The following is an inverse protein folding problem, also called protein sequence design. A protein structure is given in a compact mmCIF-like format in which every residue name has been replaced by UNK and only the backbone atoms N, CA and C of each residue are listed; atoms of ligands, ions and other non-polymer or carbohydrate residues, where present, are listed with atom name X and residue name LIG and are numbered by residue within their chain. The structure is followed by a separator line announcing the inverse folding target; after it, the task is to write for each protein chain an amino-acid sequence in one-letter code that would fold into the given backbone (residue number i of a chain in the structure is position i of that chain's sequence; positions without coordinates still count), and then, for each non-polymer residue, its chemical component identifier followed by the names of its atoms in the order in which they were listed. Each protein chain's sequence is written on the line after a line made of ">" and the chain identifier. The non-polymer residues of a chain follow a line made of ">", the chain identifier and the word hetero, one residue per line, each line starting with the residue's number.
data_IF_517380966302
#
_entry.id   IF_517380966302
#
_cell.length_a   1.000
_cell.length_b   1.000
_cell.length_c   1.000
_cell.angle_alpha   90.00
_cell.angle_beta   90.00
_cell.angle_gamma   90.00
#
_symmetry.space_group_name_H-M   'P 1'
#
loop_
_entity.id
_entity.type
_entity.pdbx_description
1 polymer ?
#
# COMPACT_ATOMS: atom_id res chain seq x y z
N UNK A 1 39.57 3.15 -4.83
CA UNK A 1 39.74 2.21 -4.54
C UNK A 1 38.72 0.91 -5.46
N UNK A 2 39.38 0.22 -5.94
CA UNK A 2 39.36 -0.33 -7.52
C UNK A 2 38.52 -1.75 -6.92
N UNK A 3 36.93 -2.12 -7.53
CA UNK A 3 36.98 -3.23 -7.67
C UNK A 3 36.68 -4.28 -8.33
N UNK A 4 38.10 -4.89 -8.32
CA UNK A 4 38.43 -6.45 -9.30
C UNK A 4 38.06 -7.54 -8.60
N UNK A 5 37.23 -8.37 -9.64
CA UNK A 5 37.34 -9.90 -9.37
C UNK A 5 37.28 -11.09 -8.23
N UNK A 6 36.28 -11.56 -7.64
CA UNK A 6 36.41 -12.88 -7.23
C UNK A 6 35.85 -14.28 -7.89
N UNK A 7 36.10 -14.84 -8.62
CA UNK A 7 35.18 -15.61 -9.46
C UNK A 7 34.01 -16.09 -9.17
N UNK A 8 33.07 -16.60 -9.75
CA UNK A 8 32.79 -16.68 -9.29
C UNK A 8 32.42 -18.98 -9.63
N UNK A 9 31.86 -19.52 -9.20
CA UNK A 9 31.52 -20.63 -9.34
C UNK A 9 30.79 -21.56 -10.91
N UNK A 10 31.27 -22.21 -11.91
CA UNK A 10 30.37 -22.63 -13.25
C UNK A 10 29.08 -23.57 -12.75
N UNK A 11 27.63 -23.29 -12.68
CA UNK A 11 26.69 -23.80 -12.28
C UNK A 11 26.16 -24.26 -13.33
N UNK A 12 26.45 -25.47 -13.68
CA UNK A 12 25.78 -26.19 -14.86
C UNK A 12 24.36 -25.82 -15.54
N UNK A 13 24.14 -25.37 -16.45
CA UNK A 13 22.39 -25.32 -16.59
C UNK A 13 22.44 -26.43 -17.30
N UNK A 14 21.05 -27.08 -16.04
CA UNK A 14 20.34 -27.47 -16.83
C UNK A 14 18.53 -26.99 -17.23
N UNK A 15 18.75 -26.97 -18.69
CA UNK A 15 17.77 -26.51 -19.64
C UNK A 15 16.45 -27.36 -18.84
N UNK A 16 15.62 -27.27 -17.96
CA UNK A 16 14.21 -27.57 -18.43
C UNK A 16 13.39 -26.83 -18.71
N UNK A 17 13.40 -27.21 -20.20
CA UNK A 17 11.45 -26.56 -20.66
C UNK A 17 10.86 -27.24 -20.29
N UNK A 18 10.23 -25.99 -19.42
CA UNK A 18 9.06 -25.87 -19.12
C UNK A 18 7.67 -25.96 -20.02
N UNK A 19 7.29 -26.22 -21.24
CA UNK A 19 6.61 -25.94 -22.19
C UNK A 19 5.13 -25.61 -21.48
N UNK A 20 4.70 -24.41 -21.09
CA UNK A 20 3.53 -24.15 -20.40
C UNK A 20 2.32 -24.08 -21.91
N UNK A 21 1.93 -24.77 -22.47
CA UNK A 21 1.04 -24.66 -23.53
C UNK A 21 -0.38 -24.96 -22.58
N UNK A 22 -1.01 -23.55 -21.94
CA UNK A 22 -2.09 -23.73 -21.32
C UNK A 22 -2.93 -22.26 -21.98
N UNK A 23 -3.63 -22.10 -22.72
CA UNK A 23 -4.15 -20.50 -22.68
C UNK A 23 -5.34 -20.68 -21.19
N UNK A 24 -4.75 -20.22 -20.26
CA UNK A 24 -5.78 -19.50 -19.11
C UNK A 24 -6.43 -18.50 -19.86
N UNK A 25 -7.65 -19.08 -20.38
CA UNK A 25 -8.98 -18.07 -20.94
C UNK A 25 -9.36 -17.54 -19.42
N UNK A 26 -9.85 -16.44 -18.91
CA UNK A 26 -9.96 -15.75 -17.92
C UNK A 26 -11.37 -15.58 -18.53
N UNK A 27 -12.71 -16.66 -17.87
CA UNK A 27 -13.87 -16.61 -18.10
C UNK A 27 -14.33 -15.34 -17.18
N UNK A 28 -14.98 -14.12 -17.20
CA UNK A 28 -15.02 -13.07 -16.33
C UNK A 28 -16.59 -13.80 -15.79
N UNK A 29 -17.06 -13.63 -14.51
CA UNK A 29 -18.45 -14.04 -14.59
C UNK A 29 -19.16 -13.14 -14.85
N UNK A 30 -20.21 -13.42 -15.34
CA UNK A 30 -21.32 -12.21 -15.53
C UNK A 30 -22.01 -11.83 -14.31
N UNK A 31 -22.07 -10.17 -14.29
CA UNK A 31 -22.30 -9.62 -12.80
C UNK A 31 -24.18 -10.44 -12.80
N UNK A 32 -24.06 -10.98 -11.41
CA UNK A 32 -25.25 -11.70 -10.79
C UNK A 32 -26.22 -10.15 -10.35
N UNK A 33 -27.22 -10.11 -11.37
CA UNK A 33 -27.98 -8.66 -10.54
C UNK A 33 -28.31 -9.13 -8.77
N UNK A 34 -27.42 -8.20 -7.90
CA UNK A 34 -27.24 -8.55 -6.30
C UNK A 34 -28.63 -7.51 -6.25
N UNK A 35 -29.13 -7.83 -4.76
CA UNK A 35 -30.17 -7.42 -4.72
C UNK A 35 -29.55 -6.70 -3.54
N UNK A 36 -30.12 -5.46 -3.65
CA UNK A 36 -29.88 -4.34 -2.68
C UNK A 36 -30.16 -4.58 -1.18
N UNK A 37 -29.35 -5.45 -0.92
CA UNK A 37 -29.09 -5.52 1.03
C UNK A 37 -28.70 -4.52 1.53
N UNK A 38 -29.30 -3.35 2.07
CA UNK A 38 -28.57 -2.40 2.63
C UNK A 38 -28.23 -2.91 3.74
N UNK A 39 -26.89 -3.26 4.06
CA UNK A 39 -26.12 -2.95 5.64
C UNK A 39 -25.88 -1.79 6.25
N UNK A 40 -27.07 -0.66 6.21
CA UNK A 40 -26.80 -0.16 7.26
C UNK A 40 -25.86 -0.10 8.80
N UNK A 41 -25.50 -1.06 8.96
CA UNK A 41 -24.65 -1.87 10.41
C UNK A 41 -23.29 -1.22 10.27
N UNK A 42 -22.79 -1.45 9.08
CA UNK A 42 -21.33 -1.73 9.54
C UNK A 42 -20.14 0.04 9.37
N UNK A 43 -21.05 0.84 8.35
CA UNK A 43 -20.44 2.30 8.31
C UNK A 43 -20.58 3.43 9.46
N UNK A 44 -21.51 3.22 9.96
CA UNK A 44 -21.88 3.65 11.87
C UNK A 44 -20.79 3.52 13.11
N UNK A 45 -19.94 2.19 12.68
CA UNK A 45 -19.22 1.98 13.80
C UNK A 45 -17.47 2.25 13.15
N UNK A 46 -17.77 2.57 11.46
CA UNK A 46 -16.03 2.61 11.16
C UNK A 46 -15.34 3.93 11.29
N UNK A 47 -14.31 3.45 12.01
CA UNK A 47 -13.74 5.29 12.34
C UNK A 47 -13.02 5.85 10.92
N UNK A 48 -13.00 5.38 9.63
CA UNK A 48 -12.61 6.01 8.73
C UNK A 48 -14.38 6.75 7.95
N UNK A 49 -15.22 5.54 8.15
CA UNK A 49 -16.64 6.29 7.72
C UNK A 49 -16.46 7.69 8.27
N UNK A 50 -17.05 7.86 9.85
CA UNK A 50 -16.82 8.74 10.59
C UNK A 50 -16.09 10.01 10.58
N UNK A 51 -14.90 9.66 9.96
CA UNK A 51 -13.48 11.00 9.73
C UNK A 51 -13.87 12.13 10.38
N UNK A 52 -13.85 12.83 11.23
CA UNK A 52 -13.82 14.74 11.30
C UNK A 52 -13.32 15.14 10.71
N UNK A 53 -14.15 16.16 9.38
CA UNK A 53 -13.81 17.27 8.68
C UNK A 53 -12.05 17.91 8.68
N UNK A 54 -11.77 18.21 9.85
CA UNK A 54 -10.60 19.05 10.15
C UNK A 54 -9.02 18.13 10.51
N UNK A 55 -9.45 16.54 10.15
CA UNK A 55 -8.57 16.05 10.72
C UNK A 55 -8.07 15.55 8.88
N UNK A 56 -8.52 16.04 7.79
CA UNK A 56 -8.35 15.56 6.30
C UNK A 56 -7.40 16.84 6.00
N UNK A 57 -6.63 16.17 5.54
CA UNK A 57 -5.31 17.21 4.54
C UNK A 57 -5.45 17.21 3.37
N UNK A 58 -5.81 16.24 2.69
CA UNK A 58 -6.45 16.45 1.21
C UNK A 58 -7.22 15.57 1.02
N UNK A 59 -8.09 15.97 -0.09
CA UNK A 59 -8.93 15.20 -0.58
C UNK A 59 -9.38 15.10 -2.21
N UNK A 60 -10.19 14.09 -2.75
CA UNK A 60 -10.49 14.56 -3.82
C UNK A 60 -12.03 13.64 -4.16
N UNK A 61 -12.75 13.42 -5.14
CA UNK A 61 -13.66 12.71 -5.54
C UNK A 61 -14.21 11.83 -4.91
N UNK A 62 -13.19 10.83 -5.28
CA UNK A 62 -13.02 9.26 -3.92
C UNK A 62 -12.27 8.60 -3.11
N UNK A 63 -11.53 9.37 -2.64
CA UNK A 63 -10.54 9.58 -1.43
C UNK A 63 -10.05 10.53 -0.69
N UNK A 64 -9.79 10.69 0.53
CA UNK A 64 -9.21 11.70 1.35
C UNK A 64 -8.04 10.92 2.12
N UNK A 65 -7.08 12.12 2.42
CA UNK A 65 -6.11 11.64 3.20
C UNK A 65 -6.08 12.46 4.84
N UNK A 66 -5.11 11.92 5.75
CA UNK A 66 -5.22 12.48 7.24
C UNK A 66 -3.52 11.80 7.37
N UNK A 67 -3.28 12.74 8.52
CA UNK A 67 -2.20 12.47 8.85
C UNK A 67 -2.39 11.22 10.00
N UNK A 68 -1.44 9.89 9.99
CA UNK A 68 -1.65 9.01 10.95
C UNK A 68 -1.86 9.21 12.73
N UNK A 69 -2.96 8.75 13.32
CA UNK A 69 -3.05 9.17 14.43
C UNK A 69 -1.47 8.60 15.75
N UNK A 70 -1.05 7.58 15.13
CA UNK A 70 0.29 6.91 15.36
C UNK A 70 1.51 6.52 14.51
N UNK A 71 1.81 8.16 14.27
CA UNK A 71 3.23 7.62 13.13
C UNK A 71 4.39 7.03 13.52
N UNK A 72 4.65 5.95 12.44
CA UNK A 72 6.03 5.54 12.88
C UNK A 72 7.27 6.85 12.43
N UNK A 73 6.65 7.74 11.48
CA UNK A 73 7.57 9.06 11.47
C UNK A 73 7.26 10.08 11.37
N UNK A 74 7.40 10.99 11.45
CA UNK A 74 7.29 12.33 11.25
C UNK A 74 6.30 12.41 9.50
N UNK A 75 5.28 12.63 9.33
CA UNK A 75 4.41 13.14 7.86
C UNK A 75 4.16 11.38 7.50
N UNK A 76 4.13 10.96 8.51
CA UNK A 76 3.37 9.39 7.98
C UNK A 76 1.66 9.85 7.75
N UNK A 77 1.37 9.53 6.74
CA UNK A 77 -0.18 9.71 6.28
C UNK A 77 -0.79 8.63 6.00
N UNK A 78 -2.16 8.72 5.96
CA UNK A 78 -3.20 7.28 5.11
C UNK A 78 -3.91 7.74 4.39
N UNK A 79 -3.99 7.17 3.38
CA UNK A 79 -4.67 7.32 1.67
C UNK A 79 -6.22 6.24 2.43
N UNK A 80 -7.01 7.34 2.13
CA UNK A 80 -8.33 6.43 2.44
C UNK A 80 -9.52 6.53 1.03
N UNK A 81 -9.80 5.52 1.05
CA UNK A 81 -11.30 5.60 -0.34
C UNK A 81 -12.62 6.55 0.63
N UNK A 82 -13.32 7.04 0.03
CA UNK A 82 -14.63 7.48 0.57
C UNK A 82 -15.41 6.26 1.02
N UNK A 83 -15.64 5.53 -0.19
CA UNK A 83 -16.38 4.56 -0.45
C UNK A 83 -16.22 3.56 0.81
N UNK A 84 -16.75 2.78 2.00
CA UNK A 84 -15.95 1.58 2.72
C UNK A 84 -15.76 0.52 1.88
N UNK A 85 -15.19 -0.24 1.64
CA UNK A 85 -14.55 -1.85 1.08
C UNK A 85 -13.36 -1.79 2.70
N UNK A 86 -13.46 -3.22 2.58
CA UNK A 86 -12.42 -3.89 3.60
C UNK A 86 -11.36 -3.55 3.23
N UNK A 87 -10.99 -4.12 2.02
CA UNK A 87 -9.29 -4.16 1.58
C UNK A 87 -9.01 -3.58 -0.03
N UNK A 88 -7.74 -3.46 -0.34
CA UNK A 88 -7.82 -3.12 -1.69
C UNK A 88 -8.20 -3.65 -2.68
N UNK A 89 -8.52 -4.80 -2.71
CA UNK A 89 -9.02 -5.35 -3.63
C UNK A 89 -10.35 -5.73 -4.24
N UNK A 90 -11.21 -4.91 -3.01
CA UNK A 90 -12.42 -4.34 -3.31
C UNK A 90 -12.68 -2.50 -3.62
N UNK A 91 -11.59 -2.28 -4.64
CA UNK A 91 -11.47 -0.70 -4.71
C UNK A 91 -11.63 -1.25 -6.49
N UNK A 92 -12.37 0.18 -6.78
CA UNK A 92 -12.39 -0.17 -8.50
C UNK A 92 -11.26 0.67 -8.91
N UNK A 93 -11.18 0.80 -10.22
CA UNK A 93 -10.27 1.84 -11.04
C UNK A 93 -10.14 2.83 -10.65
N UNK A 94 -11.25 3.41 -10.76
CA UNK A 94 -11.37 4.80 -10.63
C UNK A 94 -10.91 5.08 -8.81
N UNK A 95 -11.20 4.79 -7.81
CA UNK A 95 -11.14 4.55 -6.59
C UNK A 95 -8.96 4.30 -6.54
N UNK A 96 -8.62 3.87 -6.92
CA UNK A 96 -7.25 3.25 -6.60
C UNK A 96 -7.00 4.41 -7.54
N UNK A 97 -7.00 5.17 -8.59
CA UNK A 97 -6.49 6.06 -9.46
C UNK A 97 -6.54 7.55 -8.58
N UNK A 98 -7.83 7.10 -7.81
CA UNK A 98 -7.98 8.43 -7.07
C UNK A 98 -7.02 8.52 -5.71
N UNK A 99 -6.77 7.48 -5.20
CA UNK A 99 -6.25 7.49 -4.46
C UNK A 99 -4.23 7.63 -4.33
N UNK A 100 -4.39 6.94 -5.76
CA UNK A 100 -2.63 7.98 -6.55
C UNK A 100 -2.50 8.52 -6.63
N UNK A 101 -3.59 9.75 -6.80
CA UNK A 101 -3.53 10.82 -7.10
C UNK A 101 -2.91 11.46 -5.92
N UNK A 102 -3.73 11.08 -4.64
CA UNK A 102 -3.62 11.61 -3.37
C UNK A 102 -2.12 11.64 -2.74
N UNK A 103 -1.17 10.01 -3.10
CA UNK A 103 -0.37 9.78 -3.05
C UNK A 103 0.52 10.92 -3.77
N UNK A 104 0.81 10.66 -4.81
CA UNK A 104 1.76 11.56 -5.39
C UNK A 104 1.33 12.75 -5.29
N UNK A 105 0.49 13.50 -4.51
CA UNK A 105 -0.51 15.07 -3.74
C UNK A 105 0.77 15.37 -2.68
N UNK A 106 0.72 14.36 -2.15
CA UNK A 106 1.07 14.15 0.11
C UNK A 106 2.70 14.28 -0.49
N UNK A 107 2.75 12.94 -1.28
CA UNK A 107 4.84 13.25 -1.32
C UNK A 107 5.31 14.35 -1.98
N UNK A 108 4.62 15.11 -2.80
CA UNK A 108 4.91 16.49 -3.17
C UNK A 108 5.26 17.48 -2.32
N UNK A 109 4.53 17.30 -1.34
CA UNK A 109 3.94 17.89 -0.72
C UNK A 109 5.14 18.46 0.93
N UNK A 110 4.99 16.58 1.18
CA UNK A 110 6.28 16.55 1.96
C UNK A 110 7.33 16.62 1.63
N UNK A 111 7.78 16.31 0.65
CA UNK A 111 9.18 16.80 -0.18
C UNK A 111 9.51 18.77 0.06
N UNK A 112 8.32 19.51 -0.66
CA UNK A 112 8.45 20.51 -0.56
C UNK A 112 9.10 21.84 0.94
N UNK A 113 7.92 20.84 2.00
CA UNK A 113 8.35 21.33 3.14
C UNK A 113 9.50 20.60 4.59
N UNK A 114 9.91 19.51 3.86
CA UNK A 114 10.82 18.67 4.61
C UNK A 114 12.22 18.29 3.75
N UNK A 115 13.19 18.54 3.44
CA UNK A 115 14.16 18.46 2.76
C UNK A 115 15.32 16.90 3.49
N UNK A 116 14.85 16.98 4.60
CA UNK A 116 15.35 15.44 4.60
C UNK A 116 14.46 14.54 4.78
N UNK A 117 13.34 14.40 4.22
CA UNK A 117 12.82 13.06 3.45
C UNK A 117 13.37 12.79 2.41
N UNK A 118 13.71 11.37 2.03
CA UNK A 118 14.82 11.22 1.14
C UNK A 118 14.28 9.91 0.49
N UNK A 119 12.94 9.73 0.62
CA UNK A 119 12.32 8.02 0.26
C UNK A 119 10.95 7.57 0.99
N UNK A 120 10.40 6.79 0.46
CA UNK A 120 9.18 6.66 1.38
C UNK A 120 8.91 5.40 0.98
N UNK A 121 8.08 4.69 2.06
CA UNK A 121 7.80 3.23 2.22
C UNK A 121 5.93 3.64 1.59
N UNK A 122 5.39 2.61 1.01
CA UNK A 122 4.06 2.75 0.62
C UNK A 122 3.45 1.17 0.82
N UNK A 123 2.46 1.27 1.40
CA UNK A 123 1.75 0.05 1.75
C UNK A 123 0.38 0.10 2.37
N UNK A 124 -0.28 -0.83 2.20
CA UNK A 124 -1.71 -1.46 2.80
C UNK A 124 -1.01 -2.88 3.53
N UNK A 125 -2.21 -2.94 4.61
CA UNK A 125 -2.51 -4.57 5.04
C UNK A 125 -3.55 -4.77 4.35
N UNK A 126 -3.81 -6.17 4.05
CA UNK A 126 -5.16 -6.64 3.82
C UNK A 126 -5.73 -7.97 4.53
N UNK A 127 -5.96 -7.73 5.07
CA UNK A 127 -6.62 -9.44 6.11
C UNK A 127 -6.16 -8.94 7.55
N UNK A 128 -6.76 -9.17 8.37
CA UNK A 128 -6.18 -9.89 10.07
C UNK A 128 -4.82 -10.51 10.14
N UNK A 129 -4.64 -11.35 9.18
CA UNK A 129 -2.82 -12.19 9.15
C UNK A 129 -2.22 -11.00 8.90
N UNK A 130 -2.26 -10.07 7.78
CA UNK A 130 -1.65 -9.02 7.44
C UNK A 130 -1.41 -7.81 8.04
N UNK A 131 -1.91 -7.75 9.14
CA UNK A 131 -1.60 -6.95 10.69
C UNK A 131 -3.00 -6.11 10.30
N UNK A 132 -3.56 -6.27 9.37
CA UNK A 132 -5.36 -4.99 9.28
C UNK A 132 -6.02 -4.98 10.45
N UNK A 133 -6.24 -3.95 10.59
CA UNK A 133 -6.36 -3.60 12.44
C UNK A 133 -8.01 -2.74 12.19
N UNK A 134 -8.07 -1.71 11.14
CA UNK A 134 -9.42 -1.24 10.42
C UNK A 134 -9.76 -1.73 9.24
N UNK A 135 -10.95 -2.61 9.18
CA UNK A 135 -11.45 -2.57 8.30
C UNK A 135 -12.36 -1.75 6.89
N UNK A 136 -11.59 -1.43 6.67
CA UNK A 136 -11.90 -0.30 5.57
C UNK A 136 -10.35 0.72 5.11
N UNK A 137 -9.97 0.12 3.70
CA UNK A 137 -8.89 0.16 3.05
C UNK A 137 -8.45 1.44 3.16
N UNK A 138 -7.15 1.38 3.30
CA UNK A 138 -6.04 2.85 4.07
C UNK A 138 -4.67 2.37 3.28
N UNK A 139 -4.36 3.51 2.67
CA UNK A 139 -2.79 3.30 2.17
C UNK A 139 -1.85 3.97 2.74
N UNK A 140 -1.05 3.53 3.05
CA UNK A 140 0.15 3.84 4.29
C UNK A 140 0.83 4.51 3.21
N UNK A 141 1.67 5.90 3.87
CA UNK A 141 2.90 6.96 2.95
C UNK A 141 3.82 6.78 4.03
N UNK A 142 4.93 6.76 4.24
CA UNK A 142 5.65 6.30 5.10
C UNK A 142 6.83 7.47 4.44
N UNK A 143 6.82 8.88 4.87
CA UNK A 143 8.40 9.38 4.38
C UNK A 143 9.29 8.78 5.67
N UNK A 144 10.77 8.56 4.57
CA UNK A 144 12.14 7.87 4.84
C UNK A 144 13.48 8.94 5.38
N UNK A 145 13.65 8.80 6.24
CA UNK A 145 15.00 9.87 6.11
C UNK A 145 16.30 9.05 6.62
N UNK A 146 17.45 9.68 6.13
CA UNK A 146 18.84 9.04 6.20
C UNK A 146 18.91 8.40 8.01
N UNK A 147 19.28 7.01 8.22
CA UNK A 147 19.54 7.06 9.55
C UNK A 147 18.40 6.94 10.29
N UNK A 148 16.76 6.86 9.86
CA UNK A 148 15.74 6.78 10.44
C UNK A 148 15.67 4.86 10.73
N UNK A 149 16.88 4.34 10.13
CA UNK A 149 16.53 2.58 10.77
C UNK A 149 18.31 2.32 10.15
N UNK A 150 18.66 1.81 10.56
CA UNK A 150 20.00 1.29 10.48
C UNK A 150 20.98 0.67 9.24
N UNK A 151 19.74 0.03 9.44
CA UNK A 151 19.93 -0.69 7.72
C UNK A 151 18.60 -1.26 7.12
N UNK A 152 18.06 -0.22 5.81
CA UNK A 152 16.82 -0.05 5.47
C UNK A 152 16.63 -1.04 3.92
N UNK A 153 17.68 -2.35 3.97
CA UNK A 153 17.51 -3.22 2.64
C UNK A 153 16.63 -3.89 2.61
N UNK A 154 15.46 -4.37 1.97
CA UNK A 154 14.65 -5.05 1.71
C UNK A 154 13.71 -4.13 2.44
N UNK A 155 13.48 -3.24 2.67
CA UNK A 155 11.99 -2.46 3.04
C UNK A 155 11.19 -2.81 3.75
N UNK A 156 9.82 -3.09 2.68
CA UNK A 156 8.65 -3.82 2.68
C UNK A 156 8.83 -5.49 3.55
N UNK A 157 9.77 -5.87 2.68
CA UNK A 157 9.56 -7.36 3.18
C UNK A 157 10.01 -7.29 4.61
N UNK A 158 10.17 -6.81 5.16
CA UNK A 158 10.40 -7.26 6.72
C UNK A 158 9.04 -6.70 7.55
N UNK A 159 8.19 -6.67 7.10
CA UNK A 159 6.92 -7.48 7.44
C UNK A 159 6.79 -8.68 8.01
N UNK A 160 7.78 -9.91 6.85
CA UNK A 160 8.09 -11.38 7.56
C UNK A 160 9.32 -10.99 8.69
N UNK A 161 9.46 -11.29 9.84
CA UNK A 161 10.26 -11.26 10.43
C UNK A 161 11.87 -11.81 9.82
N UNK A 162 13.02 -11.39 9.77
CA UNK A 162 14.08 -12.12 9.98
C UNK A 162 14.19 -12.73 8.21
N UNK A 163 13.20 -12.12 7.06
CA UNK A 163 13.19 -12.75 5.85
C UNK A 163 13.18 -10.92 5.01
N UNK A 164 13.83 -9.97 5.74
CA UNK A 164 14.04 -8.67 4.82
C UNK A 164 14.80 -8.61 3.72
N UNK A 165 15.85 -9.57 4.68
CA UNK A 165 17.43 -9.01 3.92
C UNK A 165 17.46 -10.18 2.51
N UNK A 166 18.41 -9.94 1.63
CA UNK A 166 18.71 -10.97 0.90
C UNK A 166 20.15 -10.40 0.10
#
# INVERSE_FOLDING_TARGET
>A
MNWKDSGAPHLKTRTNELTVTGKITFSLPQPAESEHMKNASASDSCLFCSMSPERIVAENSFAYAIRDGFPVTEGHSLIIPKRHTDDFFGLTDEEVLACNQLLQKLRSALLARNQDVKGFNIGMNAGAVAGQTIFHCHIHLIPRREGDVENPRGGVRHTIPGKGFY
#
